data_IF_067359761639
#
_entry.id   IF_067359761639
#
_cell.length_a   1.000
_cell.length_b   1.000
_cell.length_c   1.000
_cell.angle_alpha   90.00
_cell.angle_beta   90.00
_cell.angle_gamma   90.00
#
_symmetry.space_group_name_H-M   'P 1'
#
loop_
_entity.id
_entity.type
_entity.pdbx_description
1 polymer ?
#
# COMPACT_ATOMS: atom_id res chain seq x y z
N UNK A 1 12.40 7.82 -22.37
CA UNK A 1 11.88 7.73 -21.06
C UNK A 1 12.80 6.84 -20.51
N UNK A 2 13.46 7.02 -19.34
CA UNK A 2 14.04 5.89 -19.16
C UNK A 2 13.20 5.24 -18.36
N UNK A 3 13.04 3.55 -18.25
CA UNK A 3 12.60 2.34 -17.67
C UNK A 3 12.19 2.48 -16.71
N UNK A 4 13.55 2.11 -15.87
CA UNK A 4 13.96 2.15 -14.61
C UNK A 4 13.01 2.69 -13.78
N UNK A 5 12.54 3.58 -13.76
CA UNK A 5 11.51 4.60 -12.62
C UNK A 5 10.14 3.77 -12.98
N UNK A 6 9.90 3.37 -14.03
CA UNK A 6 8.43 2.62 -13.95
C UNK A 6 8.26 1.10 -12.94
N UNK A 7 9.71 0.62 -13.38
CA UNK A 7 10.03 -0.82 -12.49
C UNK A 7 10.33 -0.60 -11.50
N UNK A 8 10.84 0.40 -10.89
CA UNK A 8 10.91 0.50 -8.93
C UNK A 8 9.65 1.10 -8.72
N UNK A 9 8.71 1.87 -9.23
CA UNK A 9 7.50 2.09 -8.99
C UNK A 9 6.16 0.44 -8.88
N UNK A 10 6.59 -0.20 -9.65
CA UNK A 10 5.95 -1.48 -9.87
C UNK A 10 6.46 -2.52 -8.56
N UNK A 11 7.51 -2.57 -8.56
CA UNK A 11 8.63 -2.97 -7.26
C UNK A 11 7.74 -2.86 -6.16
N UNK A 12 7.24 -1.35 -5.81
CA UNK A 12 7.06 -1.19 -4.33
C UNK A 12 5.55 -1.41 -4.26
N UNK A 13 4.28 -1.30 -5.34
CA UNK A 13 3.08 -1.78 -5.42
C UNK A 13 3.23 -3.67 -5.19
N UNK A 14 4.02 -4.28 -5.57
CA UNK A 14 4.08 -5.45 -5.59
C UNK A 14 4.61 -5.69 -3.67
N UNK A 15 5.84 -4.70 -3.66
CA UNK A 15 5.81 -4.81 -1.92
C UNK A 15 4.36 -4.72 -0.94
N UNK A 16 3.93 -3.50 -1.17
CA UNK A 16 2.60 -3.01 -0.33
C UNK A 16 1.70 -4.55 -0.57
N UNK A 17 1.49 -5.10 -1.89
CA UNK A 17 0.05 -5.78 -1.87
C UNK A 17 0.95 -7.10 -0.98
N UNK A 18 2.37 -7.90 -1.87
CA UNK A 18 2.27 -8.73 -0.55
C UNK A 18 2.23 -8.73 1.17
N UNK A 19 2.88 -7.45 1.22
CA UNK A 19 2.60 -7.07 3.03
C UNK A 19 1.46 -6.91 3.53
N UNK A 20 0.26 -6.73 2.65
CA UNK A 20 -0.99 -6.65 2.52
C UNK A 20 -2.12 -7.86 3.06
N UNK A 21 -1.51 -8.60 1.82
CA UNK A 21 -1.94 -9.88 1.89
C UNK A 21 -1.22 -10.57 3.30
N UNK A 22 -0.22 -10.77 3.49
CA UNK A 22 0.67 -11.58 4.53
C UNK A 22 0.03 -10.64 6.01
N UNK A 23 -0.20 -9.53 6.35
CA UNK A 23 -1.20 -9.09 7.56
C UNK A 23 -2.40 -9.58 7.45
N UNK A 24 -3.30 -9.18 6.64
CA UNK A 24 -4.30 -10.58 6.31
C UNK A 24 -4.35 -11.60 7.00
N UNK A 25 -3.78 -12.53 5.87
CA UNK A 25 -3.41 -13.71 6.37
C UNK A 25 -3.17 -14.60 8.07
N UNK A 26 -2.30 -13.42 8.23
CA UNK A 26 -1.88 -13.68 9.90
C UNK A 26 -2.55 -13.17 11.10
N UNK A 27 -3.00 -11.88 10.17
CA UNK A 27 -4.09 -11.07 11.91
C UNK A 27 -5.54 -11.39 11.28
N UNK A 28 -6.09 -12.16 10.50
CA UNK A 28 -7.51 -12.41 9.91
C UNK A 28 -7.76 -13.85 10.18
N UNK A 29 -7.65 -14.38 11.62
CA UNK A 29 -7.82 -15.43 12.04
C UNK A 29 -9.33 -15.07 12.40
N UNK A 30 -10.64 -15.74 12.00
CA UNK A 30 -11.59 -16.02 12.40
C UNK A 30 -11.59 -15.99 13.70
N UNK A 31 -11.28 -15.55 15.19
CA UNK A 31 -11.05 -16.54 16.39
C UNK A 31 -12.80 -16.38 16.41
N UNK A 32 -12.78 -18.01 16.98
CA UNK A 32 -13.90 -18.32 17.59
C UNK A 32 -13.56 -18.12 19.29
N UNK A 33 -13.81 -17.26 19.59
CA UNK A 33 -13.23 -16.86 20.66
C UNK A 33 -14.16 -15.53 21.23
N UNK A 34 -15.20 -15.76 21.83
CA UNK A 34 -16.28 -15.32 22.06
C UNK A 34 -16.12 -13.60 22.54
N UNK A 35 -16.33 -12.90 21.87
CA UNK A 35 -16.26 -11.39 21.73
C UNK A 35 -16.39 -10.49 22.62
N UNK A 36 -15.26 -10.26 23.63
CA UNK A 36 -15.27 -9.39 24.74
C UNK A 36 -15.75 -7.78 23.93
N UNK A 37 -16.92 -7.06 24.67
CA UNK A 37 -17.53 -6.39 23.70
C UNK A 37 -16.92 -5.07 23.29
N UNK A 38 -15.68 -4.71 23.84
CA UNK A 38 -14.56 -3.48 23.53
C UNK A 38 -13.57 -3.40 22.38
N UNK A 39 -13.82 -4.84 21.79
CA UNK A 39 -12.00 -5.33 21.16
C UNK A 39 -12.33 -5.00 19.13
N UNK A 40 -13.22 -4.36 18.77
CA UNK A 40 -13.18 -4.27 17.55
C UNK A 40 -12.66 -3.13 16.46
N UNK A 41 -11.20 -3.10 16.64
CA UNK A 41 -10.54 -2.07 16.29
C UNK A 41 -9.39 -2.78 15.17
N UNK A 42 -9.01 -3.85 14.91
CA UNK A 42 -8.01 -4.44 13.93
C UNK A 42 -8.37 -5.29 12.70
N UNK A 43 -9.67 -5.49 12.03
CA UNK A 43 -9.98 -5.98 11.46
C UNK A 43 -10.05 -5.23 10.10
N UNK A 44 -11.21 -3.91 10.62
CA UNK A 44 -11.01 -2.70 9.54
C UNK A 44 -9.94 -2.15 8.93
N UNK A 45 -9.36 -1.96 10.48
CA UNK A 45 -8.13 -1.00 9.38
C UNK A 45 -6.85 -1.84 8.20
N UNK A 46 -6.81 -3.43 8.55
CA UNK A 46 -6.28 -4.04 7.48
C UNK A 46 -7.22 -4.13 6.22
N UNK A 47 -8.48 -4.01 5.98
CA UNK A 47 -9.44 -3.94 4.94
C UNK A 47 -9.05 -2.41 4.17
N UNK A 48 -9.37 -1.61 5.07
CA UNK A 48 -9.02 -0.37 4.71
C UNK A 48 -7.76 -0.10 4.22
N UNK A 49 -6.56 -0.14 4.65
CA UNK A 49 -5.35 -0.30 3.93
C UNK A 49 -5.10 -1.18 2.59
N UNK A 50 -5.78 -2.57 2.35
CA UNK A 50 -5.65 -3.20 0.90
C UNK A 50 -6.63 -2.43 0.21
N UNK A 51 -7.84 -1.91 0.21
CA UNK A 51 -8.78 -0.63 -0.29
C UNK A 51 -7.72 0.71 -0.53
N UNK A 52 -6.86 1.11 0.40
CA UNK A 52 -6.51 2.68 -0.18
C UNK A 52 -4.91 1.62 -1.46
N UNK A 53 -4.15 0.25 -0.85
CA UNK A 53 -3.63 -0.08 -1.59
C UNK A 53 -3.66 0.26 -2.97
N UNK A 54 -5.33 -0.70 -3.21
CA UNK A 54 -5.96 -0.83 -4.55
C UNK A 54 -6.16 0.54 -5.45
N UNK A 55 -6.94 1.19 -4.45
CA UNK A 55 -7.12 2.44 -5.39
C UNK A 55 -5.66 3.85 -5.43
N UNK A 56 -4.63 3.30 -4.87
CA UNK A 56 -2.88 4.25 -4.78
C UNK A 56 -2.68 3.17 -6.41
N UNK A 57 -2.68 2.19 -6.30
CA UNK A 57 -2.75 1.28 -7.22
C UNK A 57 -3.06 1.33 -8.74
N UNK A 58 -4.70 1.81 -9.15
CA UNK A 58 -5.32 2.45 -10.07
C UNK A 58 -4.58 3.88 -10.72
N UNK A 59 -4.73 4.34 -9.64
CA UNK A 59 -4.21 5.66 -9.78
C UNK A 59 -2.72 5.69 -10.41
N UNK A 60 -2.15 4.86 -9.88
CA UNK A 60 -0.37 5.22 -10.19
C UNK A 60 -0.42 4.66 -11.53
N UNK A 61 -1.21 3.61 -12.20
CA UNK A 61 -1.33 3.10 -13.23
C UNK A 61 -1.78 3.61 -14.43
N UNK A 62 -2.99 4.83 -14.01
CA UNK A 62 -3.61 5.78 -14.55
C UNK A 62 -2.35 7.18 -14.92
N UNK A 63 -1.82 7.13 -13.98
CA UNK A 63 -0.64 8.30 -14.31
C UNK A 63 0.75 7.73 -15.24
N UNK A 64 0.83 6.93 -15.06
CA UNK A 64 2.07 6.12 -16.24
C UNK A 64 1.13 6.56 -18.10
N UNK A 65 -0.03 5.97 -17.76
CA UNK A 65 -0.78 5.68 -18.85
C UNK A 65 -0.81 7.03 -19.77
N UNK A 66 -1.28 7.92 -19.01
CA UNK A 66 -1.24 9.76 -19.28
C UNK A 66 -0.19 9.95 -19.98
N UNK A 67 1.22 9.85 -18.59
CA UNK A 67 2.46 10.62 -18.81
C UNK A 67 3.41 9.97 -20.22
N UNK A 68 2.71 8.46 -20.42
CA UNK A 68 3.61 7.92 -21.87
C UNK A 68 2.58 8.27 -23.05
N UNK A 69 1.26 8.90 -22.98
CA UNK A 69 0.15 9.44 -24.09
C UNK A 69 0.46 10.43 -24.32
N UNK A 70 0.96 11.73 -23.66
CA UNK A 70 1.35 13.21 -23.51
C UNK A 70 2.53 13.03 -24.05
N UNK A 71 3.67 12.56 -23.99
CA UNK A 71 4.97 12.48 -23.68
C UNK A 71 5.66 13.57 -22.93
N UNK A 72 4.75 14.01 -22.31
CA UNK A 72 5.77 15.14 -21.68
C UNK A 72 6.69 14.33 -20.55
N UNK A 73 8.11 14.75 -20.71
CA UNK A 73 9.19 13.98 -20.16
C UNK A 73 9.79 14.69 -18.93
N UNK A 74 9.33 15.94 -18.88
CA UNK A 74 9.35 16.71 -17.41
C UNK A 74 8.10 16.68 -16.36
N UNK A 75 7.26 16.39 -16.81
CA UNK A 75 6.10 15.77 -15.89
C UNK A 75 6.13 14.49 -15.19
N UNK A 76 6.48 13.71 -15.91
CA UNK A 76 7.30 11.88 -15.96
C UNK A 76 8.23 11.99 -14.37
N UNK A 77 9.22 13.05 -14.54
CA UNK A 77 10.12 12.60 -13.10
C UNK A 77 9.71 13.31 -11.88
N UNK A 78 8.56 14.55 -12.33
CA UNK A 78 7.55 14.31 -10.65
C UNK A 78 6.59 13.90 -10.61
N UNK A 79 5.58 13.06 -11.27
CA UNK A 79 4.83 11.96 -10.73
C UNK A 79 5.44 10.78 -10.39
N UNK A 80 6.62 10.15 -11.02
CA UNK A 80 7.58 9.43 -10.32
C UNK A 80 7.93 9.11 -9.29
N UNK A 81 8.66 10.63 -9.09
CA UNK A 81 9.01 11.01 -7.67
C UNK A 81 8.10 10.88 -6.09
N UNK A 82 6.48 11.90 -6.82
CA UNK A 82 5.56 11.68 -5.65
C UNK A 82 5.27 10.19 -5.54
N UNK A 83 5.12 9.24 -6.66
CA UNK A 83 4.87 8.34 -6.51
C UNK A 83 5.73 7.14 -5.65
N UNK A 84 6.87 7.65 -5.43
CA UNK A 84 8.03 6.62 -4.41
C UNK A 84 7.64 6.88 -3.29
N UNK A 85 7.42 8.55 -3.11
CA UNK A 85 7.16 9.03 -1.44
C UNK A 85 5.73 8.71 -1.21
N UNK A 86 4.54 8.35 -1.51
CA UNK A 86 3.24 7.74 -2.14
C UNK A 86 3.57 6.47 -1.55
N UNK A 87 4.08 5.59 -1.92
CA UNK A 87 4.37 4.29 -1.97
C UNK A 87 5.36 3.60 -0.74
N UNK A 88 6.47 4.84 -0.37
CA UNK A 88 7.53 4.06 0.66
C UNK A 88 6.33 4.64 1.83
N UNK A 89 5.78 5.80 1.90
CA UNK A 89 4.80 5.79 3.03
C UNK A 89 3.75 5.40 3.26
N UNK A 90 3.05 4.41 2.13
CA UNK A 90 1.85 3.51 2.67
C UNK A 90 2.45 2.23 3.01
N UNK A 91 2.98 1.99 2.31
CA UNK A 91 4.56 0.06 2.99
C UNK A 91 4.42 0.62 4.58
N UNK A 92 5.28 1.99 4.80
CA UNK A 92 5.82 2.48 6.57
C UNK A 92 4.31 2.29 6.94
N UNK A 93 3.33 2.67 6.82
CA UNK A 93 2.03 2.80 7.30
C UNK A 93 1.30 1.56 7.52
N UNK A 94 1.59 0.62 6.88
CA UNK A 94 1.06 -0.73 6.88
C UNK A 94 2.37 -1.69 7.89
N UNK A 95 3.79 -1.14 7.72
CA UNK A 95 4.60 -1.83 9.21
C UNK A 95 4.49 -1.47 10.06
N UNK A 96 4.06 -0.12 9.84
CA UNK A 96 3.46 0.42 11.50
C UNK A 96 2.17 -0.34 12.04
N UNK A 97 1.33 -0.58 11.46
CA UNK A 97 -0.04 -0.79 11.89
C UNK A 97 0.14 -2.38 11.81
N UNK A 98 1.05 -2.93 11.26
CA UNK A 98 1.38 -4.53 11.80
C UNK A 98 2.31 -4.48 12.85
N UNK A 99 3.38 -3.90 13.22
CA UNK A 99 3.84 -3.74 14.53
C UNK A 99 2.60 -3.28 15.72
N UNK A 100 2.27 -2.48 15.37
CA UNK A 100 1.56 -2.12 16.37
C UNK A 100 0.33 -3.52 16.75
N UNK A 101 -0.22 -4.12 15.90
CA UNK A 101 -1.00 -5.41 16.22
C UNK A 101 -0.05 -6.39 16.57
N UNK A 102 1.07 -6.26 16.58
CA UNK A 102 1.89 -7.29 17.20
C UNK A 102 2.89 -7.11 18.60
N UNK A 103 1.90 -5.90 19.42
CA UNK A 103 2.48 -5.02 19.98
C UNK A 103 3.81 -5.08 20.38
N UNK A 104 4.70 -4.66 19.34
CA UNK A 104 5.95 -4.12 18.88
C UNK A 104 5.96 -2.96 19.05
N UNK A 105 4.73 -1.81 19.13
CA UNK A 105 5.03 -0.80 18.83
C UNK A 105 3.50 -0.17 19.75
N UNK A 106 3.97 1.05 20.53
CA UNK A 106 2.81 1.33 21.27
C UNK A 106 2.51 2.86 20.84
#
# INVERSE_FOLDING_TARGET
MKKYPIYITLILISISWLFGFYAKSKFYTPTLVIPLLDNFYWAPTFFAMLGLTSILTIVSLLAIFLVKYFKNGKKFYLFTGAGYLIWTFTILSQAKIAAFNLGICH
#
